data_IF_449086643121
#
_entry.id   IF_449086643121
#
_cell.length_a   1.000
_cell.length_b   1.000
_cell.length_c   1.000
_cell.angle_alpha   90.00
_cell.angle_beta   90.00
_cell.angle_gamma   90.00
#
_symmetry.space_group_name_H-M   'P 1'
#
loop_
_entity.id
_entity.type
_entity.pdbx_description
1 polymer ?
#
# COMPACT_ATOMS: atom_id res chain seq x y z
N UNK A 1 6.34 33.69 -3.69
CA UNK A 1 6.15 32.54 -2.30
C UNK A 1 4.93 31.76 -2.75
N UNK A 2 4.75 30.38 -2.90
CA UNK A 2 3.75 29.60 -3.65
C UNK A 2 3.17 28.83 -2.64
N UNK A 3 2.32 29.09 -2.12
CA UNK A 3 1.40 28.48 -0.88
C UNK A 3 1.39 26.92 -1.17
N UNK A 4 1.97 26.51 -0.48
CA UNK A 4 1.96 24.52 -0.80
C UNK A 4 0.75 24.13 -0.31
N UNK A 5 -0.49 24.58 -0.10
CA UNK A 5 -1.66 24.11 0.17
C UNK A 5 -2.74 23.71 -0.85
N UNK A 6 -2.57 21.74 -0.66
CA UNK A 6 -3.26 21.19 -1.34
C UNK A 6 -2.81 19.45 -0.72
N UNK A 7 -1.34 19.66 -0.51
CA UNK A 7 -0.78 18.11 -0.78
C UNK A 7 -1.21 16.93 0.60
N UNK A 8 -2.05 17.01 1.47
CA UNK A 8 -2.14 16.46 2.41
C UNK A 8 -3.66 15.10 2.13
N UNK A 9 -3.71 15.45 0.73
CA UNK A 9 -4.93 14.28 0.14
C UNK A 9 -4.94 12.38 0.76
N UNK A 10 -5.72 12.35 1.67
CA UNK A 10 -5.82 11.38 1.98
C UNK A 10 -4.76 9.58 1.95
N UNK A 11 -3.88 9.58 2.85
CA UNK A 11 -3.19 9.12 3.20
C UNK A 11 -3.17 7.63 3.58
N UNK A 12 -4.06 7.17 3.72
CA UNK A 12 -4.78 6.21 4.63
C UNK A 12 -5.58 5.15 2.84
N UNK A 13 -5.33 4.09 2.66
CA UNK A 13 -5.96 3.34 2.31
C UNK A 13 -5.56 2.09 2.25
N UNK A 14 -6.12 0.96 1.31
CA UNK A 14 -6.24 -0.45 1.90
C UNK A 14 -6.19 -1.39 0.22
N UNK A 15 -5.45 -2.48 0.54
CA UNK A 15 -5.54 -3.47 -0.45
C UNK A 15 -6.72 -4.15 -0.55
N UNK A 16 -7.50 -3.99 -1.86
CA UNK A 16 -8.72 -4.85 -1.42
C UNK A 16 -8.69 -5.69 -3.22
N UNK A 17 -9.73 -6.78 -2.96
CA UNK A 17 -10.29 -7.57 -4.18
C UNK A 17 -11.60 -7.32 -4.33
N UNK A 18 -13.16 -7.76 -5.58
CA UNK A 18 -13.61 -8.86 -5.58
C UNK A 18 -14.06 -9.50 -4.73
N UNK A 19 -14.99 -9.47 -4.29
CA UNK A 19 -15.77 -10.08 -3.20
C UNK A 19 -17.01 -11.26 -4.69
N UNK A 20 -17.13 -11.96 -4.34
CA UNK A 20 -18.60 -12.64 -4.94
C UNK A 20 -19.75 -11.87 -5.83
N UNK A 21 -20.18 -11.03 -4.61
CA UNK A 21 -20.85 -10.21 -5.21
C UNK A 21 -21.05 -8.94 -6.03
N UNK A 22 -19.71 -8.62 -5.81
CA UNK A 22 -19.34 -7.10 -6.42
C UNK A 22 -19.29 -6.01 -5.97
N UNK A 23 -19.31 -6.13 -4.60
CA UNK A 23 -19.82 -5.13 -3.57
C UNK A 23 -18.73 -4.28 -2.93
N UNK A 24 -17.71 -4.79 -3.09
CA UNK A 24 -16.25 -4.39 -2.63
C UNK A 24 -15.89 -2.97 -2.54
N UNK A 25 -15.88 -2.89 -4.46
CA UNK A 25 -15.70 -1.53 -4.60
C UNK A 25 -16.73 -0.45 -4.18
N UNK A 26 -18.17 -0.61 -3.91
CA UNK A 26 -19.51 -0.03 -3.13
C UNK A 26 -18.62 0.42 -1.53
N UNK A 27 -18.35 -0.77 -1.19
CA UNK A 27 -17.70 -0.62 0.16
C UNK A 27 -16.76 0.61 0.39
N UNK A 28 -15.74 0.20 -0.42
CA UNK A 28 -14.67 1.20 -0.14
C UNK A 28 -15.03 2.66 -0.43
N UNK A 29 -16.01 3.12 -1.55
CA UNK A 29 -16.56 4.42 -2.10
C UNK A 29 -17.52 4.72 -0.88
N UNK A 30 -17.87 3.82 0.41
CA UNK A 30 -18.61 3.93 1.26
C UNK A 30 -18.03 4.85 2.57
N UNK A 31 -16.83 4.19 2.76
CA UNK A 31 -15.56 4.04 3.69
C UNK A 31 -14.99 5.55 4.06
N UNK A 32 -16.01 6.46 5.00
CA UNK A 32 -15.68 7.77 4.58
C UNK A 32 -13.41 7.79 5.31
N UNK A 33 -13.27 9.15 4.97
CA UNK A 33 -12.00 9.25 4.94
C UNK A 33 -11.13 8.71 4.02
N UNK A 34 -11.58 7.37 3.37
CA UNK A 34 -10.51 6.22 2.96
C UNK A 34 -10.12 7.50 1.71
N UNK A 35 -8.89 6.90 1.17
CA UNK A 35 -8.24 8.02 0.04
C UNK A 35 -7.75 7.17 -1.12
N UNK A 36 -7.52 5.95 -0.78
CA UNK A 36 -7.24 5.16 -2.30
C UNK A 36 -6.87 3.72 -2.32
N UNK A 37 -7.50 3.01 -2.75
CA UNK A 37 -6.79 1.84 -2.85
C UNK A 37 -6.44 0.92 -4.08
N UNK A 38 -5.82 -0.54 -4.09
CA UNK A 38 -5.23 -0.76 -5.07
C UNK A 38 -5.69 -2.34 -4.73
N UNK A 39 -5.54 -3.20 -5.89
CA UNK A 39 -5.71 -4.55 -6.37
C UNK A 39 -4.68 -5.50 -6.66
N UNK A 40 -3.42 -4.81 -6.96
CA UNK A 40 -2.24 -5.90 -7.22
C UNK A 40 -2.78 -5.92 -8.64
N UNK A 41 -3.27 -4.97 -9.33
CA UNK A 41 -3.41 -5.31 -11.20
C UNK A 41 -3.57 -3.77 -11.39
N UNK A 42 -3.08 -4.08 -13.06
CA UNK A 42 -3.28 -2.60 -13.72
C UNK A 42 -4.63 -2.29 -14.25
N UNK A 43 -5.78 -2.86 -13.82
CA UNK A 43 -7.50 -2.53 -13.58
C UNK A 43 -7.84 -2.12 -12.33
N UNK A 44 -8.89 -1.24 -12.69
CA UNK A 44 -9.55 -1.44 -11.31
C UNK A 44 -10.70 -2.61 -11.27
N UNK A 45 -10.97 -2.32 -10.05
CA UNK A 45 -12.05 -3.71 -9.75
C UNK A 45 -14.01 -3.45 -10.66
N UNK A 46 -13.99 -4.73 -10.63
CA UNK A 46 -15.21 -4.63 -11.46
C UNK A 46 -16.11 -4.17 -10.73
N UNK A 47 -17.36 -3.47 -10.83
CA UNK A 47 -18.51 -3.69 -10.24
C UNK A 47 -19.96 -3.32 -11.37
N UNK A 48 -21.12 -4.22 -11.19
CA UNK A 48 -22.35 -4.35 -12.10
C UNK A 48 -23.07 -2.84 -11.90
N UNK A 49 -22.77 -1.87 -10.54
CA UNK A 49 -23.78 -1.24 -10.08
C UNK A 49 -23.31 0.22 -10.40
N UNK A 50 -23.55 1.41 -10.81
CA UNK A 50 -23.06 2.91 -11.06
C UNK A 50 -23.35 3.11 -9.47
N UNK A 51 -21.83 3.82 -8.97
CA UNK A 51 -21.65 4.31 -8.14
C UNK A 51 -20.88 5.52 -7.80
N UNK A 52 -20.98 6.52 -7.61
CA UNK A 52 -20.00 7.92 -7.52
C UNK A 52 -18.61 7.09 -6.99
N UNK A 53 -17.69 7.62 -7.90
CA UNK A 53 -16.36 7.50 -7.53
C UNK A 53 -15.04 8.83 -6.99
N UNK A 54 -15.11 8.31 -5.90
CA UNK A 54 -14.09 9.67 -4.78
C UNK A 54 -12.82 8.82 -4.87
N UNK A 55 -12.48 7.87 -4.01
CA UNK A 55 -11.41 6.87 -3.81
C UNK A 55 -10.59 6.66 -5.08
N UNK A 56 -9.33 7.06 -4.65
CA UNK A 56 -8.50 7.13 -5.80
C UNK A 56 -8.07 5.17 -6.40
N UNK A 57 -8.68 4.90 -7.14
CA UNK A 57 -7.59 3.86 -7.45
C UNK A 57 -6.02 4.29 -8.15
N UNK A 58 -4.94 3.20 -7.67
CA UNK A 58 -3.89 2.65 -7.67
C UNK A 58 -3.73 1.95 -8.94
N UNK A 59 -3.20 1.94 -9.87
CA UNK A 59 -2.84 0.65 -10.21
C UNK A 59 -1.40 -0.32 -9.82
N UNK A 60 -1.12 -1.29 -10.29
CA UNK A 60 -0.02 -1.64 -10.32
C UNK A 60 0.51 -2.51 -11.20
N UNK A 61 1.83 -2.28 -11.46
CA UNK A 61 2.66 -3.95 -13.18
C UNK A 61 3.15 -4.68 -11.78
N UNK A 62 1.90 -5.59 -11.42
CA UNK A 62 2.64 -6.73 -10.39
C UNK A 62 4.06 -7.46 -10.65
N UNK A 63 3.75 -7.98 -12.01
CA UNK A 63 4.82 -8.48 -12.49
C UNK A 63 5.07 -8.71 -14.31
N UNK A 64 6.17 -8.93 -14.44
CA UNK A 64 6.39 -9.37 -15.91
C UNK A 64 5.02 -9.24 -17.17
N UNK A 65 4.64 -9.94 -17.16
CA UNK A 65 3.12 -10.24 -17.89
C UNK A 65 2.39 -9.07 -17.74
N UNK A 66 2.20 -8.19 -16.72
CA UNK A 66 1.68 -6.91 -16.95
C UNK A 66 1.78 -6.09 -17.58
N UNK A 67 3.58 -6.06 -17.86
CA UNK A 67 3.99 -4.71 -18.18
C UNK A 67 3.31 -4.16 -19.28
N UNK A 68 2.86 -4.78 -20.29
CA UNK A 68 2.03 -4.85 -21.46
C UNK A 68 0.72 -4.12 -21.40
N UNK A 69 0.27 -4.72 -21.04
CA UNK A 69 -1.12 -4.77 -19.95
C UNK A 69 -1.90 -2.91 -20.39
N UNK A 70 -2.85 -2.75 -20.95
CA UNK A 70 -3.60 -1.11 -20.48
C UNK A 70 -3.62 -1.00 -19.03
N UNK A 71 -3.69 0.17 -18.75
CA UNK A 71 -4.09 0.45 -17.12
C UNK A 71 -5.76 1.21 -17.65
N UNK A 72 -6.56 0.55 -17.35
CA UNK A 72 -7.94 0.44 -17.28
C UNK A 72 -8.35 0.67 -15.60
N UNK A 73 -9.42 2.35 -15.86
CA UNK A 73 -9.79 2.99 -14.52
C UNK A 73 -11.10 3.99 -15.14
N UNK A 74 -11.87 4.19 -14.63
CA UNK A 74 -13.37 4.89 -14.64
C UNK A 74 -12.73 6.21 -14.38
N UNK A 75 -11.72 6.82 -13.71
CA UNK A 75 -11.06 8.05 -13.09
C UNK A 75 -9.76 7.96 -13.79
N UNK A 76 -9.31 8.94 -14.44
CA UNK A 76 -7.99 9.23 -14.23
C UNK A 76 -7.16 9.00 -13.32
N UNK A 77 -5.95 8.04 -13.86
CA UNK A 77 -5.13 7.89 -13.09
C UNK A 77 -3.71 8.69 -12.65
N UNK A 78 -3.26 8.62 -11.56
CA UNK A 78 -2.12 9.92 -11.66
C UNK A 78 -1.01 8.90 -10.90
N UNK A 79 -1.23 8.28 -10.04
CA UNK A 79 0.50 6.98 -9.74
C UNK A 79 0.25 5.59 -10.28
N UNK A 80 1.59 5.20 -10.06
CA UNK A 80 1.51 3.94 -10.52
C UNK A 80 2.30 2.74 -9.31
N UNK A 81 2.47 1.79 -8.98
CA UNK A 81 3.07 0.75 -8.45
C UNK A 81 3.76 -0.11 -9.15
N UNK A 82 4.73 -0.27 -8.97
CA UNK A 82 5.73 -1.41 -9.81
C UNK A 82 5.74 -2.72 -8.83
N UNK A 83 6.62 -3.44 -9.75
CA UNK A 83 6.75 -4.85 -9.03
C UNK A 83 6.40 -5.33 -7.98
N UNK A 84 5.47 -6.00 -7.48
CA UNK A 84 5.27 -6.80 -6.19
C UNK A 84 5.97 -7.84 -6.07
N UNK A 85 6.42 -7.59 -4.83
CA UNK A 85 7.97 -8.41 -4.30
C UNK A 85 8.90 -9.26 -5.37
N UNK A 86 9.49 -8.48 -6.28
CA UNK A 86 10.33 -9.16 -7.20
C UNK A 86 11.35 -10.19 -6.52
N UNK A 87 11.80 -10.20 -5.64
CA UNK A 87 12.61 -11.08 -4.89
C UNK A 87 11.69 -12.54 -3.49
N UNK A 88 10.73 -12.61 -4.16
CA UNK A 88 9.75 -13.17 -3.00
C UNK A 88 9.82 -14.42 -4.53
N UNK A 89 8.81 -15.64 -4.26
CA UNK A 89 8.73 -16.63 -4.55
C UNK A 89 8.94 -16.46 -6.50
N UNK A 90 8.65 -15.30 -7.06
CA UNK A 90 8.60 -15.22 -8.37
C UNK A 90 10.17 -14.83 -8.89
N UNK A 91 11.11 -14.82 -8.23
CA UNK A 91 12.02 -14.39 -8.37
C UNK A 91 12.68 -13.32 -9.79
N UNK A 92 12.14 -12.29 -9.73
CA UNK A 92 12.48 -11.49 -10.96
C UNK A 92 13.66 -10.63 -10.71
N UNK A 93 14.93 -11.17 -11.59
CA UNK A 93 15.94 -10.74 -11.23
C UNK A 93 16.09 -8.78 -11.85
N UNK A 94 17.16 -8.44 -10.80
CA UNK A 94 17.68 -7.23 -10.51
C UNK A 94 17.62 -6.53 -12.34
N UNK A 95 18.05 -7.09 -13.10
CA UNK A 95 18.75 -6.78 -14.10
C UNK A 95 18.00 -7.11 -15.37
N UNK A 96 17.04 -7.96 -15.01
CA UNK A 96 15.79 -7.67 -15.65
C UNK A 96 14.36 -6.62 -15.65
N UNK A 97 14.58 -6.30 -14.12
CA UNK A 97 13.64 -5.15 -13.75
C UNK A 97 13.83 -4.19 -14.56
N UNK A 98 15.06 -3.45 -13.91
CA UNK A 98 15.61 -2.35 -14.72
C UNK A 98 15.69 -2.37 -15.94
N UNK A 99 16.01 -3.57 -17.09
CA UNK A 99 15.54 -3.43 -18.21
C UNK A 99 14.12 -3.29 -18.69
N UNK A 100 13.20 -3.58 -18.13
CA UNK A 100 11.65 -3.58 -18.25
C UNK A 100 11.39 -2.06 -17.78
N UNK A 101 12.00 -1.31 -16.61
CA UNK A 101 11.51 -0.14 -15.93
C UNK A 101 11.31 0.97 -17.01
N UNK A 102 12.23 1.11 -17.90
CA UNK A 102 11.63 2.55 -18.97
C UNK A 102 10.35 2.22 -19.87
N UNK A 103 9.75 1.08 -19.27
CA UNK A 103 8.64 1.22 -19.95
C UNK A 103 7.45 1.13 -19.45
N UNK A 104 7.81 1.09 -17.66
CA UNK A 104 6.85 1.92 -16.63
C UNK A 104 6.45 3.32 -16.82
N UNK A 105 7.86 3.86 -16.72
CA UNK A 105 8.03 5.35 -17.16
C UNK A 105 7.24 5.62 -17.49
N UNK A 106 7.39 5.49 -19.02
CA UNK A 106 6.77 5.89 -20.72
C UNK A 106 5.54 5.77 -20.17
N UNK A 107 4.56 5.63 -19.06
CA UNK A 107 3.48 5.58 -18.80
C UNK A 107 3.22 6.63 -18.47
N UNK A 108 4.46 8.35 -17.96
CA UNK A 108 4.29 9.12 -17.30
C UNK A 108 3.61 9.71 -16.05
N UNK A 109 2.79 8.64 -15.60
CA UNK A 109 2.47 8.55 -13.85
C UNK A 109 3.62 8.77 -13.21
N UNK A 110 3.35 9.07 -11.28
CA UNK A 110 4.27 9.17 -10.86
C UNK A 110 4.15 7.64 -10.44
N UNK A 111 6.09 7.49 -10.55
CA UNK A 111 6.06 5.85 -10.48
C UNK A 111 6.67 5.81 -9.05
N UNK A 112 5.74 4.49 -8.24
CA UNK A 112 6.55 3.84 -6.94
C UNK A 112 7.66 3.24 -7.49
N UNK A 113 8.78 2.54 -6.71
CA UNK A 113 10.25 1.82 -6.98
C UNK A 113 8.83 -0.13 -7.23
N UNK A 114 9.50 -1.02 -7.28
CA UNK A 114 8.84 -1.87 -6.91
C UNK A 114 9.33 -2.24 -5.25
N UNK A 115 8.18 -2.98 -4.90
CA UNK A 115 8.01 -3.06 -3.43
C UNK A 115 8.67 -4.49 -3.03
N UNK A 116 9.44 -4.38 -2.58
CA UNK A 116 9.93 -6.21 -2.10
C UNK A 116 9.53 -6.44 -0.99
N UNK A 117 9.43 -8.07 -0.40
CA UNK A 117 9.59 -8.62 0.55
C UNK A 117 10.71 -7.52 1.53
N UNK A 118 9.72 -7.46 3.19
CA UNK A 118 10.21 -6.69 4.21
C UNK A 118 12.42 -7.09 4.02
N UNK A 119 12.26 -8.17 3.87
CA UNK A 119 14.20 -8.67 3.74
C UNK A 119 14.84 -7.92 2.56
N UNK A 120 14.16 -7.51 1.89
CA UNK A 120 14.33 -7.96 0.53
C UNK A 120 14.98 -5.86 -0.09
N UNK A 121 14.36 -5.18 1.51
CA UNK A 121 14.62 -3.75 1.33
C UNK A 121 15.19 -2.76 2.00
N UNK A 122 16.02 -2.97 2.52
CA UNK A 122 17.38 -2.89 3.49
C UNK A 122 18.75 -3.56 3.38
N UNK A 123 19.85 -2.48 2.94
CA UNK A 123 20.98 -3.13 2.75
C UNK A 123 21.97 -3.33 1.24
N UNK A 124 22.93 -3.00 1.25
CA UNK A 124 23.98 -3.23 0.21
C UNK A 124 23.40 -4.23 -0.85
N UNK A 125 23.34 -5.53 0.02
CA UNK A 125 23.00 -6.93 -0.88
C UNK A 125 21.47 -6.96 -0.60
N UNK A 126 20.37 -6.09 -0.71
CA UNK A 126 19.01 -6.27 -0.83
C UNK A 126 18.67 -6.39 -2.07
N UNK A 127 17.86 -6.82 -2.61
CA UNK A 127 17.18 -6.65 -4.02
C UNK A 127 16.64 -5.13 -4.45
N UNK A 128 16.24 -4.53 -3.38
CA UNK A 128 15.74 -3.35 -3.63
C UNK A 128 17.16 -1.81 -3.75
N UNK A 129 18.05 -2.22 -2.97
CA UNK A 129 19.33 -1.47 -3.07
C UNK A 129 20.06 -1.45 -4.58
N UNK A 130 19.84 -2.88 -4.85
CA UNK A 130 20.32 -3.05 -6.46
C UNK A 130 19.92 -2.74 -7.32
N UNK A 131 18.46 -2.46 -7.17
CA UNK A 131 17.38 -2.27 -8.20
C UNK A 131 17.76 -0.65 -8.36
N UNK A 132 17.72 0.00 -6.93
CA UNK A 132 17.93 1.46 -6.86
C UNK A 132 19.20 2.13 -7.39
N UNK A 133 20.49 1.04 -7.29
CA UNK A 133 21.62 1.37 -8.12
C UNK A 133 21.72 1.39 -9.64
N UNK A 134 20.65 0.31 -10.33
CA UNK A 134 20.42 0.63 -11.43
C UNK A 134 19.60 1.59 -12.60
N UNK A 135 18.44 1.96 -11.19
CA UNK A 135 17.69 3.35 -11.46
C UNK A 135 19.12 4.39 -11.85
N UNK A 136 19.92 4.68 -10.73
CA UNK A 136 20.94 5.81 -10.47
C UNK A 136 21.76 5.47 -11.89
N UNK A 137 22.30 4.47 -11.62
CA UNK A 137 23.16 4.46 -12.68
C UNK A 137 23.17 4.58 -14.17
N UNK A 138 21.72 4.53 -14.70
CA UNK A 138 20.60 4.83 -16.06
C UNK A 138 19.84 6.24 -15.94
N UNK A 139 19.96 6.91 -14.84
CA UNK A 139 19.42 7.72 -14.72
C UNK A 139 17.75 7.76 -14.93
N UNK A 140 16.78 6.52 -14.08
CA UNK A 140 16.01 6.07 -14.63
C UNK A 140 15.07 6.95 -13.32
N UNK A 141 13.49 7.03 -13.22
CA UNK A 141 12.85 7.95 -11.88
C UNK A 141 12.18 6.34 -11.55
N UNK A 142 12.23 7.04 -9.93
CA UNK A 142 11.58 6.21 -9.21
C UNK A 142 11.34 7.57 -8.24
N UNK A 143 9.70 7.63 -8.15
CA UNK A 143 9.05 8.92 -7.39
C UNK A 143 9.20 8.70 -5.76
N UNK A 144 9.19 7.53 -5.67
CA UNK A 144 8.65 7.52 -4.15
C UNK A 144 9.36 5.88 -3.66
N UNK A 145 9.10 5.34 -2.72
CA UNK A 145 9.68 3.64 -2.29
C UNK A 145 8.16 3.37 -2.15
N UNK A 146 8.16 2.00 -2.63
CA UNK A 146 6.57 1.17 -2.22
C UNK A 146 7.26 0.24 -0.88
N UNK A 147 6.68 0.18 -0.18
CA UNK A 147 7.33 -0.80 0.94
C UNK A 147 6.02 -2.02 1.62
N UNK A 148 6.82 -3.01 2.06
CA UNK A 148 5.94 -4.05 2.92
C UNK A 148 6.05 -4.20 4.25
N UNK A 149 5.50 -3.74 5.13
CA UNK A 149 5.88 -4.47 6.43
C UNK A 149 4.76 -5.51 7.00
N UNK A 150 5.40 -6.37 7.91
CA UNK A 150 4.78 -7.28 8.11
C UNK A 150 5.25 -7.52 9.87
N UNK A 151 4.33 -6.84 10.46
CA UNK A 151 4.72 -7.21 12.07
C UNK A 151 4.52 -8.19 12.88
N UNK A 152 5.29 -9.07 13.36
CA UNK A 152 5.29 -10.68 14.16
C UNK A 152 5.40 -10.89 15.67
N UNK A 153 5.55 -9.23 16.17
CA UNK A 153 5.48 -8.84 17.38
C UNK A 153 4.14 -7.26 17.65
N UNK A 154 3.81 -7.19 16.77
CA UNK A 154 3.12 -5.81 17.36
C UNK A 154 3.52 -4.41 17.68
N UNK A 155 5.21 -4.37 17.58
CA UNK A 155 6.23 -3.71 17.74
C UNK A 155 5.80 -2.20 16.79
N UNK A 156 5.17 -1.18 16.57
CA UNK A 156 4.85 0.08 16.18
C UNK A 156 6.64 0.73 16.20
N UNK A 157 6.63 0.40 17.21
CA UNK A 157 8.62 1.16 17.36
C UNK A 157 9.55 0.58 16.27
N UNK A 158 9.67 -1.06 16.80
CA UNK A 158 10.27 -1.36 15.27
C UNK A 158 9.87 -0.36 13.72
N UNK A 159 9.01 -0.94 14.02
CA UNK A 159 7.88 -0.18 12.47
C UNK A 159 8.78 1.56 12.37
N UNK A 160 8.59 2.09 13.02
CA UNK A 160 9.23 3.57 12.92
C UNK A 160 10.04 3.83 12.27
N UNK A 161 11.16 2.91 13.27
CA UNK A 161 12.53 2.50 12.96
C UNK A 161 13.16 1.87 11.93
N UNK A 162 12.29 1.15 11.03
CA UNK A 162 12.70 0.20 9.73
C UNK A 162 12.00 1.83 8.60
N UNK A 163 11.34 2.69 8.69
CA UNK A 163 10.39 3.57 8.05
C UNK A 163 11.70 4.50 8.16
N UNK A 164 12.46 5.00 9.02
CA UNK A 164 13.58 5.76 9.23
C UNK A 164 14.47 5.09 8.21
N UNK A 165 15.14 4.12 8.75
CA UNK A 165 15.95 3.27 7.78
C UNK A 165 15.97 3.12 6.24
N UNK A 166 14.52 3.08 6.13
CA UNK A 166 14.37 3.11 4.21
C UNK A 166 14.46 4.62 3.77
N UNK A 167 13.79 5.24 4.69
CA UNK A 167 14.27 6.71 4.42
C UNK A 167 15.60 7.18 4.53
N UNK A 168 16.58 6.77 4.98
CA UNK A 168 17.43 7.01 5.12
C UNK A 168 18.33 6.56 4.08
N UNK A 169 18.15 5.66 3.33
CA UNK A 169 18.95 4.82 2.72
C UNK A 169 18.82 4.94 1.34
N UNK A 170 17.65 5.46 0.99
CA UNK A 170 16.84 5.87 -0.40
C UNK A 170 17.01 7.33 -0.57
N UNK A 171 16.40 8.23 0.38
CA UNK A 171 16.43 9.83 0.30
C UNK A 171 15.16 10.22 -0.30
N UNK A 172 13.76 9.45 -0.49
CA UNK A 172 12.77 9.39 -1.59
C UNK A 172 11.28 9.56 -0.45
N UNK A 173 10.14 9.76 -0.50
CA UNK A 173 9.35 9.60 -0.39
C UNK A 173 8.82 8.23 0.36
N UNK A 174 8.19 7.65 1.01
CA UNK A 174 7.51 6.30 1.11
C UNK A 174 6.03 6.65 1.36
N UNK A 175 5.88 4.99 0.39
CA UNK A 175 4.30 4.41 0.48
C UNK A 175 4.35 3.32 1.02
N UNK A 176 3.77 2.91 2.32
CA UNK A 176 3.66 1.93 2.49
C UNK A 176 2.46 1.03 2.02
N UNK A 177 2.54 0.25 1.26
CA UNK A 177 1.91 -0.33 0.13
C UNK A 177 1.08 -1.66 0.72
N UNK A 178 1.74 -2.34 1.92
CA UNK A 178 1.47 -3.48 2.58
C UNK A 178 2.01 -3.28 4.25
N UNK A 179 0.93 -3.30 4.90
CA UNK A 179 1.21 -3.62 6.13
C UNK A 179 0.13 -4.35 7.44
N UNK A 180 0.35 -5.18 8.09
CA UNK A 180 -0.31 -5.89 9.15
C UNK A 180 0.50 -6.19 10.55
N UNK A 181 -0.43 -7.19 11.13
CA UNK A 181 0.42 -7.58 12.17
C UNK A 181 0.16 -9.35 11.76
N UNK A 182 1.20 -9.89 11.47
CA UNK A 182 0.89 -11.55 10.85
C UNK A 182 2.30 -12.10 11.17
N UNK A 183 2.50 -13.08 11.67
CA UNK A 183 3.91 -14.30 11.49
C UNK A 183 3.43 -14.96 10.12
N UNK A 184 4.02 -15.06 8.90
CA UNK A 184 3.91 -15.65 7.98
C UNK A 184 3.85 -17.33 7.82
N UNK A 185 4.95 -17.40 9.15
CA UNK A 185 5.12 -19.05 9.38
C UNK A 185 4.38 -19.17 10.12
N UNK A 186 3.96 -18.41 10.72
CA UNK A 186 2.52 -19.02 12.53
C UNK A 186 1.13 -18.43 12.02
N UNK A 187 0.84 -18.10 10.86
CA UNK A 187 -0.54 -17.48 10.32
C UNK A 187 -1.55 -17.69 11.13
N UNK A 188 -2.22 -18.25 12.00
CA UNK A 188 -2.89 -19.06 13.12
C UNK A 188 -2.83 -17.47 14.43
N UNK A 189 -1.81 -16.78 14.50
CA UNK A 189 -1.07 -16.34 15.59
C UNK A 189 -1.53 -15.21 15.84
N UNK A 190 -2.15 -14.91 14.53
CA UNK A 190 -2.88 -13.44 14.13
C UNK A 190 -4.00 -13.19 14.50
N UNK A 191 -4.73 -12.43 15.51
CA UNK A 191 -5.85 -12.33 16.03
C UNK A 191 -6.60 -11.06 15.57
N UNK A 192 -7.92 -10.59 15.61
CA UNK A 192 -8.64 -9.53 15.33
C UNK A 192 -8.10 -8.29 16.47
N UNK A 193 -7.99 -8.78 17.83
CA UNK A 193 -7.62 -8.15 18.99
C UNK A 193 -5.87 -7.30 18.17
N UNK A 194 -5.02 -8.49 18.09
CA UNK A 194 -3.74 -7.71 18.06
C UNK A 194 -3.66 -6.83 16.83
N UNK A 195 -4.16 -7.22 15.75
CA UNK A 195 -4.46 -6.00 14.53
C UNK A 195 -5.73 -5.11 14.64
N UNK A 196 -6.04 -5.26 15.72
CA UNK A 196 -6.91 -3.96 16.01
C UNK A 196 -6.14 -2.61 16.90
N UNK A 197 -5.45 -3.64 17.60
CA UNK A 197 -4.36 -2.44 18.15
C UNK A 197 -3.23 -1.52 17.50
N UNK A 198 -2.28 -3.13 16.58
CA UNK A 198 -1.51 -2.52 16.04
C UNK A 198 -2.16 -1.29 14.86
N UNK A 199 -3.14 -1.63 13.80
CA UNK A 199 -3.27 -0.93 13.08
C UNK A 199 -3.79 0.35 13.68
N UNK A 200 -3.88 0.71 14.43
CA UNK A 200 -4.69 2.08 15.17
C UNK A 200 -2.97 2.76 15.65
N UNK A 201 -2.22 1.86 16.36
CA UNK A 201 -1.13 2.65 16.82
C UNK A 201 -0.20 2.77 15.36
N UNK A 202 -0.05 2.31 14.27
CA UNK A 202 0.58 1.70 13.11
C UNK A 202 0.33 3.17 12.33
N UNK A 203 -0.89 3.38 12.50
CA UNK A 203 -1.75 4.38 11.50
C UNK A 203 -1.64 5.94 11.72
N UNK A 204 -1.62 6.23 13.22
CA UNK A 204 -0.97 7.09 14.67
C UNK A 204 -0.10 7.30 14.18
N UNK A 205 1.25 6.61 14.06
CA UNK A 205 2.68 6.43 14.21
C UNK A 205 2.74 7.25 12.60
N UNK A 206 2.19 6.65 11.12
CA UNK A 206 2.50 7.00 10.27
C UNK A 206 2.10 8.49 10.08
N UNK A 207 1.13 8.52 10.30
CA UNK A 207 0.77 10.19 10.49
C UNK A 207 1.74 11.30 10.72
N UNK A 208 2.19 10.85 11.84
CA UNK A 208 3.20 12.06 12.24
C UNK A 208 4.83 11.95 11.77
N UNK A 209 4.97 11.08 10.55
CA UNK A 209 6.48 10.82 9.63
C UNK A 209 5.98 11.37 8.28
N UNK A 210 6.57 12.61 7.72
CA UNK A 210 6.19 13.60 7.48
C UNK A 210 6.62 12.83 5.49
N UNK A 211 7.89 12.05 5.70
CA UNK A 211 8.59 11.07 4.44
C UNK A 211 7.49 10.16 4.02
N UNK A 212 6.68 10.06 5.11
CA UNK A 212 5.63 8.82 4.85
C UNK A 212 4.07 9.56 3.97
N UNK A 213 3.70 9.49 2.77
CA UNK A 213 3.06 10.31 1.69
C UNK A 213 1.92 9.29 2.29
N UNK A 214 1.82 7.93 2.43
CA UNK A 214 0.30 6.61 1.64
C UNK A 214 0.94 5.32 2.82
N UNK A 215 -0.58 5.21 2.89
CA UNK A 215 -0.37 3.42 3.57
C UNK A 215 -1.47 2.91 2.94
N UNK A 216 -1.29 1.77 3.16
CA UNK A 216 -2.76 0.48 2.73
C UNK A 216 -2.45 -0.39 3.68
N UNK A 217 -3.72 -0.25 4.42
CA UNK A 217 -3.95 -2.23 4.87
C UNK A 217 -3.87 -3.49 4.35
N UNK A 218 -3.29 -4.80 4.84
CA UNK A 218 -3.25 -5.74 3.85
C UNK A 218 -4.08 -6.46 5.12
N UNK A 219 -5.25 -7.09 4.88
CA UNK A 219 -5.85 -6.22 3.65
C UNK A 219 -7.42 -5.80 3.77
N UNK A 220 -8.36 -5.29 3.19
CA UNK A 220 -9.78 -5.14 3.57
C UNK A 220 -10.35 -6.44 3.28
N UNK A 221 -10.25 -7.33 2.63
CA UNK A 221 -10.82 -8.97 2.59
C UNK A 221 -10.33 -9.89 3.75
N UNK A 222 -10.80 -11.43 3.62
CA UNK A 222 -10.06 -11.98 4.41
C UNK A 222 -9.27 -13.31 3.25
N UNK A 223 -7.96 -12.98 3.80
CA UNK A 223 -6.77 -13.29 3.01
C UNK A 223 -6.60 -14.90 3.47
N UNK A 224 -6.32 -15.67 2.49
CA UNK A 224 -6.10 -17.14 3.05
C UNK A 224 -4.87 -17.66 2.57
N UNK A 225 -3.53 -18.03 3.56
CA UNK A 225 -2.02 -18.39 3.46
C UNK A 225 -1.94 -19.63 4.12
N UNK A 226 -1.64 -20.57 3.68
CA UNK A 226 -0.96 -22.39 3.61
C UNK A 226 -2.18 -22.34 4.19
N UNK A 227 -3.48 -22.22 4.18
CA UNK A 227 -4.53 -22.93 4.56
C UNK A 227 -4.96 -22.70 6.08
N UNK A 228 -5.01 -21.33 6.70
CA UNK A 228 -5.11 -20.73 7.62
C UNK A 228 -5.12 -19.08 6.90
N UNK A 229 -6.44 -18.20 7.64
CA UNK A 229 -6.66 -17.24 7.05
C UNK A 229 -6.92 -16.65 8.39
N UNK A 230 -5.55 -15.47 8.21
CA UNK A 230 -5.40 -14.83 9.58
C UNK A 230 -6.26 -13.55 9.97
N UNK A 231 -6.70 -13.52 11.06
CA UNK A 231 -7.66 -12.55 12.01
C UNK A 231 -6.92 -10.89 11.35
N UNK A 232 -6.77 -10.38 10.34
CA UNK A 232 -5.92 -9.42 9.86
C UNK A 232 -7.46 -8.38 9.10
N UNK A 233 -7.98 -9.06 8.38
CA UNK A 233 -9.09 -8.23 7.45
C UNK A 233 -9.63 -7.44 7.95
N UNK A 234 -10.15 -6.48 7.39
CA UNK A 234 -11.44 -5.70 7.55
C UNK A 234 -12.48 -5.77 7.97
N UNK A 235 -13.22 -6.55 6.62
CA UNK A 235 -14.57 -7.35 6.42
C UNK A 235 -14.52 -8.20 6.36
N UNK A 236 -15.46 -8.98 6.55
CA UNK A 236 -15.92 -10.16 6.31
C UNK A 236 -16.34 -10.73 4.89
N UNK A 237 -16.61 -11.95 4.35
CA UNK A 237 -17.13 -11.59 2.77
C UNK A 237 -18.12 -10.86 2.86
N UNK A 238 -19.38 -11.21 4.01
CA UNK A 238 -20.74 -10.38 3.81
C UNK A 238 -20.85 -8.80 4.11
N UNK A 239 -18.86 -8.46 4.01
CA UNK A 239 -19.06 -7.20 4.42
C UNK A 239 -19.24 -6.33 5.24
N UNK A 240 -19.48 -7.21 6.24
CA UNK A 240 -19.57 -6.89 7.82
C UNK A 240 -18.46 -6.69 8.99
N UNK A 241 -18.06 -5.32 9.43
CA UNK A 241 -16.75 -4.96 10.08
C UNK A 241 -16.03 -6.06 10.81
N UNK A 242 -15.15 -6.47 10.84
CA UNK A 242 -14.85 -7.05 12.25
C UNK A 242 -13.81 -5.86 13.09
N UNK A 243 -13.71 -6.43 13.95
CA UNK A 243 -12.87 -5.72 15.16
C UNK A 243 -12.04 -4.99 14.67
N UNK A 244 -10.89 -5.40 13.64
CA UNK A 244 -10.01 -4.62 12.78
C UNK A 244 -10.38 -4.06 12.47
N UNK A 245 -11.56 -3.86 11.51
CA UNK A 245 -12.25 -3.35 10.20
C UNK A 245 -12.95 -1.56 11.07
N UNK A 246 -13.38 -2.32 12.46
CA UNK A 246 -13.67 -1.22 13.40
C UNK A 246 -12.62 -0.11 13.96
N UNK A 247 -11.63 -0.92 14.27
CA UNK A 247 -10.80 0.18 14.78
C UNK A 247 -9.49 0.49 13.58
N UNK A 248 -9.49 0.21 12.13
CA UNK A 248 -9.87 0.86 11.43
C UNK A 248 -10.24 2.24 10.75
N UNK A 249 -11.15 2.39 10.96
CA UNK A 249 -12.42 2.99 10.79
C UNK A 249 -12.83 3.86 11.34
N UNK A 250 -12.78 3.95 12.88
CA UNK A 250 -12.61 4.53 13.61
C UNK A 250 -11.32 5.81 13.98
N UNK A 251 -10.12 5.02 13.02
CA UNK A 251 -8.59 5.66 13.75
C UNK A 251 -8.61 6.55 12.35
N UNK A 252 -9.14 6.33 11.10
CA UNK A 252 -9.12 7.07 10.12
C UNK A 252 -9.94 8.10 10.50
N UNK A 253 -11.32 8.26 10.84
CA UNK A 253 -12.59 9.06 10.97
C UNK A 253 -11.62 10.32 12.45
N UNK A 254 -11.10 9.77 13.49
CA UNK A 254 -9.94 10.20 14.11
C UNK A 254 -9.00 11.31 13.65
N UNK A 255 -8.37 10.85 12.43
CA UNK A 255 -7.44 11.43 11.93
C UNK A 255 -7.60 12.21 10.88
N UNK A 256 -8.85 12.36 10.40
CA UNK A 256 -9.55 13.33 9.56
C UNK A 256 -9.68 14.50 10.11
N UNK A 257 -10.59 13.75 11.36
CA UNK A 257 -11.23 15.34 12.05
C UNK A 257 -9.89 16.19 12.96
N UNK A 258 -8.82 15.89 12.94
CA UNK A 258 -7.44 15.97 13.48
C UNK A 258 -6.63 17.13 12.22
N UNK A 259 -7.22 16.75 11.05
CA UNK A 259 -6.35 17.98 9.52
C UNK A 259 -7.49 18.52 9.48
N UNK A 260 -8.62 18.71 9.91
CA UNK A 260 -9.35 19.35 9.71
C UNK A 260 -9.45 20.42 10.71
N UNK A 261 -9.93 20.07 11.70
CA UNK A 261 -9.31 21.25 13.21
C UNK A 261 -7.91 22.29 12.11
N UNK A 262 -6.86 21.14 12.62
CA UNK A 262 -5.28 21.75 11.92
C UNK A 262 -5.36 22.85 10.81
N UNK A 263 -6.67 22.46 10.39
CA UNK A 263 -6.74 23.56 8.86
C UNK A 263 -7.48 25.22 9.21
N UNK A 264 -8.26 24.99 10.54
CA UNK A 264 -9.01 25.62 10.60
C UNK A 264 -8.29 26.86 11.89
N UNK A 265 -7.42 26.86 12.13
CA UNK A 265 -6.54 27.29 13.06
C UNK A 265 -5.29 27.99 12.55
#
# INVERSE_FOLDING_TARGET
>A
MMIVGSAQAEKAGVGAWENSSYTMLKWLEDTPALGWYYNWRPDQMYTSRRHRRSVEFVPMIHNVSDVNKPIQSDLPVRHLLGFNEPDGERRLSVARAAALWPKLERRGLRLGSPATTQGGTLGKNSWQRRFMNQVEARGLRVDFMAVHYYSTNGSVREFRDWLTAVHAEYNRPIWVTEFAYVDWHRPGSATYRKNAKFVEDAMRMMEGLPFVERHAWFAANPYTWNGHTPHLNLVNDDLTLTPTGQAFDRTLSQLEALRVSSREN
#
